data_IF_720669914541
#
_entry.id   IF_720669914541
#
_cell.length_a   1.000
_cell.length_b   1.000
_cell.length_c   1.000
_cell.angle_alpha   90.00
_cell.angle_beta   90.00
_cell.angle_gamma   90.00
#
_symmetry.space_group_name_H-M   'P 1'
#
loop_
_entity.id
_entity.type
_entity.pdbx_description
1 polymer ?
#
# COMPACT_ATOMS: atom_id res chain seq x y z
N UNK A 1 -2.55 18.19 20.45
CA UNK A 1 -2.23 16.59 19.80
C UNK A 1 -3.79 16.66 19.98
N UNK A 2 -4.12 16.52 17.69
CA UNK A 2 -5.47 16.36 17.90
C UNK A 2 -5.44 14.92 18.08
N UNK A 3 -6.21 14.18 18.32
CA UNK A 3 -6.49 12.63 18.22
C UNK A 3 -7.15 12.28 16.85
N UNK A 4 -6.05 11.02 16.67
CA UNK A 4 -6.60 10.70 15.27
C UNK A 4 -8.22 10.18 15.26
N UNK A 5 -9.06 10.71 14.17
CA UNK A 5 -10.56 10.85 13.87
C UNK A 5 -10.70 8.90 14.64
N UNK A 6 -11.68 8.99 15.18
CA UNK A 6 -12.74 7.68 15.50
C UNK A 6 -13.19 6.73 14.26
N UNK A 7 -13.55 7.91 13.64
CA UNK A 7 -14.68 7.45 12.36
C UNK A 7 -12.96 6.39 11.47
N UNK A 8 -12.64 7.33 11.34
CA UNK A 8 -11.10 6.69 10.71
C UNK A 8 -10.77 5.11 11.04
N UNK A 9 -10.38 5.10 11.83
CA UNK A 9 -10.36 3.89 12.66
C UNK A 9 -11.46 2.96 12.64
N UNK A 10 -12.63 2.97 12.81
CA UNK A 10 -13.67 2.09 12.40
C UNK A 10 -13.66 1.73 10.87
N UNK A 11 -13.82 2.85 10.07
CA UNK A 11 -13.80 2.51 8.65
C UNK A 11 -12.75 1.57 8.51
N UNK A 12 -11.29 2.08 8.90
CA UNK A 12 -10.18 0.90 8.42
C UNK A 12 -10.68 -0.48 9.15
N UNK A 13 -11.02 -0.72 10.17
CA UNK A 13 -11.05 -2.25 10.94
C UNK A 13 -12.42 -2.61 10.34
N UNK A 14 -13.14 -2.23 9.64
CA UNK A 14 -14.38 -2.30 8.69
C UNK A 14 -14.46 -3.11 7.42
N UNK A 15 -13.47 -2.48 6.69
CA UNK A 15 -12.37 -2.28 5.92
C UNK A 15 -11.43 -3.43 5.21
N UNK A 16 -11.25 -3.64 6.54
CA UNK A 16 -10.04 -5.07 7.26
C UNK A 16 -8.83 -4.41 6.41
N UNK A 17 -8.45 -3.37 6.63
CA UNK A 17 -7.17 -2.82 6.54
C UNK A 17 -6.29 -2.43 7.70
N UNK A 18 -5.24 -2.40 8.01
CA UNK A 18 -4.37 -2.19 8.77
C UNK A 18 -2.82 -1.59 8.01
N UNK A 19 -2.25 -0.35 9.11
CA UNK A 19 -0.76 -0.07 8.68
C UNK A 19 -0.09 -1.18 9.90
N UNK A 20 1.11 -1.94 8.31
CA UNK A 20 2.48 -2.95 8.73
C UNK A 20 3.01 -2.13 9.16
N UNK A 21 3.29 -1.49 8.46
CA UNK A 21 4.96 -0.64 8.36
C UNK A 21 5.17 0.65 8.34
N UNK A 22 5.28 1.91 9.00
CA UNK A 22 5.40 3.11 8.69
C UNK A 22 6.77 3.68 8.85
N UNK A 23 7.11 3.84 7.56
CA UNK A 23 8.39 4.60 7.27
C UNK A 23 8.36 6.16 7.43
N UNK A 24 8.92 7.05 8.03
CA UNK A 24 9.14 8.71 7.60
C UNK A 24 10.01 9.22 6.88
N UNK A 25 9.16 9.66 5.88
CA UNK A 25 10.00 10.08 4.91
C UNK A 25 11.21 10.82 5.22
N UNK A 26 11.39 12.19 5.76
CA UNK A 26 12.43 12.67 5.76
C UNK A 26 13.77 12.46 7.15
N UNK A 27 12.75 11.51 7.36
CA UNK A 27 14.14 10.83 8.86
C UNK A 27 14.70 9.56 7.51
N UNK A 28 14.19 9.22 6.41
CA UNK A 28 15.25 7.80 6.01
C UNK A 28 16.57 7.97 5.81
N UNK A 29 17.11 9.47 5.48
CA UNK A 29 18.17 10.08 5.44
C UNK A 29 19.37 10.38 6.47
N UNK A 30 18.57 9.98 7.45
CA UNK A 30 19.30 9.99 8.62
C UNK A 30 19.93 8.75 9.40
N UNK A 31 19.58 7.55 8.47
CA UNK A 31 20.35 6.58 8.56
C UNK A 31 21.74 6.35 7.55
N UNK A 32 22.97 6.23 7.94
CA UNK A 32 24.01 6.13 7.37
C UNK A 32 23.93 5.51 5.75
N UNK A 33 24.55 5.87 5.02
CA UNK A 33 24.72 5.35 3.62
C UNK A 33 24.47 3.76 3.44
N UNK A 34 25.32 2.86 4.07
CA UNK A 34 25.81 1.71 4.57
C UNK A 34 24.84 1.12 4.92
N UNK A 35 23.66 1.25 6.15
CA UNK A 35 22.13 0.47 6.81
C UNK A 35 21.19 1.81 6.75
N UNK A 36 20.40 1.12 5.54
CA UNK A 36 19.17 1.39 5.93
C UNK A 36 18.46 0.24 6.72
N UNK A 37 17.02 0.96 7.09
CA UNK A 37 16.64 0.26 7.91
C UNK A 37 16.11 -1.20 7.33
N UNK A 38 15.77 -2.28 7.65
CA UNK A 38 14.93 -3.77 7.54
C UNK A 38 13.87 -3.42 6.61
N UNK A 39 12.87 -2.41 7.31
CA UNK A 39 11.47 -1.99 6.48
C UNK A 39 11.76 -1.30 5.06
N UNK A 40 12.71 -0.63 5.00
CA UNK A 40 13.22 0.21 3.78
C UNK A 40 13.75 -0.72 2.72
N UNK A 41 14.44 -2.28 3.63
CA UNK A 41 14.83 -3.26 2.38
C UNK A 41 14.03 -3.80 2.00
N UNK A 42 12.91 -4.01 2.73
CA UNK A 42 12.05 -4.78 2.46
C UNK A 42 10.58 -3.74 1.27
N UNK A 43 11.24 -2.69 1.59
CA UNK A 43 10.06 -1.56 0.28
C UNK A 43 10.88 -1.94 -0.87
N UNK A 44 12.39 -1.86 -1.06
CA UNK A 44 12.80 -1.73 -2.10
C UNK A 44 12.62 -3.08 -3.24
N UNK A 45 12.46 -3.92 -2.40
CA UNK A 45 12.11 -5.74 -2.84
C UNK A 45 10.98 -5.45 -3.58
N UNK A 46 10.28 -5.06 -2.87
CA UNK A 46 8.38 -4.84 -3.41
C UNK A 46 8.17 -3.58 -4.35
N UNK A 47 8.92 -2.63 -4.18
CA UNK A 47 9.27 -1.98 -5.43
C UNK A 47 9.71 -2.12 -7.05
N UNK A 48 10.90 -3.40 -6.57
CA UNK A 48 10.69 -3.83 -7.78
C UNK A 48 9.75 -4.43 -8.24
N UNK A 49 8.59 -4.88 -7.92
CA UNK A 49 7.41 -5.07 -8.66
C UNK A 49 6.58 -3.98 -9.94
N UNK A 50 6.34 -4.74 -10.87
CA UNK A 50 5.94 -3.79 -11.93
C UNK A 50 4.79 -2.86 -11.18
N UNK A 51 3.67 -3.64 -10.53
CA UNK A 51 2.41 -3.05 -10.18
C UNK A 51 2.68 -2.10 -8.71
N UNK A 52 3.92 -3.17 -7.91
CA UNK A 52 3.64 -1.55 -7.28
C UNK A 52 4.60 -0.38 -7.32
N UNK A 53 5.50 -0.53 -8.49
CA UNK A 53 6.37 0.90 -8.85
C UNK A 53 5.12 1.70 -9.73
N UNK A 54 4.02 0.83 -9.98
CA UNK A 54 3.44 1.74 -11.15
C UNK A 54 2.54 2.21 -10.61
N UNK A 55 1.44 1.56 -8.99
CA UNK A 55 0.95 2.44 -8.28
C UNK A 55 1.57 3.59 -7.33
N UNK A 56 2.84 3.29 -6.93
CA UNK A 56 3.68 4.86 -6.12
C UNK A 56 4.07 6.02 -7.27
N UNK A 57 4.53 5.50 -8.36
CA UNK A 57 4.39 6.40 -9.81
C UNK A 57 3.26 7.53 -10.01
N UNK A 58 2.05 6.47 -10.02
CA UNK A 58 0.86 7.50 -9.99
C UNK A 58 0.57 8.23 -8.83
N UNK A 59 1.04 7.93 -7.37
CA UNK A 59 1.17 9.22 -6.71
C UNK A 59 1.87 10.06 -6.81
N UNK A 60 3.22 9.91 -7.42
CA UNK A 60 4.47 10.56 -6.75
C UNK A 60 5.21 10.28 -8.19
N UNK A 61 4.81 11.28 -9.10
CA UNK A 61 5.01 11.08 -10.53
C UNK A 61 6.60 11.60 -11.10
N UNK A 62 7.15 12.43 -9.81
CA UNK A 62 8.54 12.93 -9.73
C UNK A 62 10.04 11.43 -8.95
N UNK A 63 9.04 10.48 -8.95
CA UNK A 63 9.91 9.23 -8.40
C UNK A 63 10.16 8.46 -9.81
N UNK A 64 9.56 9.09 -10.91
CA UNK A 64 9.67 8.32 -12.41
C UNK A 64 11.27 7.07 -12.07
N UNK A 65 11.98 8.31 -12.45
CA UNK A 65 13.85 7.67 -12.75
C UNK A 65 13.72 7.04 -10.98
N UNK A 66 13.69 7.23 -9.98
CA UNK A 66 14.30 6.31 -9.00
C UNK A 66 13.45 5.11 -8.76
N UNK A 67 11.84 4.94 -9.32
CA UNK A 67 11.24 3.29 -9.36
C UNK A 67 12.03 2.94 -10.64
N UNK A 68 12.50 3.44 -11.59
CA UNK A 68 12.95 2.82 -13.05
C UNK A 68 14.64 2.47 -12.59
N UNK A 69 15.42 3.01 -11.90
CA UNK A 69 16.37 2.43 -11.39
C UNK A 69 15.85 1.52 -10.47
N UNK A 70 15.13 1.20 -9.28
CA UNK A 70 14.75 0.01 -8.30
C UNK A 70 14.56 -0.92 -9.34
N UNK A 71 13.56 -1.10 -10.48
CA UNK A 71 13.14 -1.78 -11.13
C UNK A 71 14.80 -2.59 -11.62
N UNK A 72 15.65 -1.64 -12.44
CA UNK A 72 16.51 -2.19 -13.24
C UNK A 72 17.76 -2.45 -13.05
N UNK A 73 17.64 -2.43 -11.73
CA UNK A 73 19.35 -2.58 -10.78
C UNK A 73 18.84 -3.89 -9.55
N UNK A 74 19.45 -5.19 -10.07
CA UNK A 74 19.46 -6.07 -9.73
C UNK A 74 20.33 -6.51 -7.92
N UNK A 75 21.17 -4.86 -7.86
CA UNK A 75 21.71 -4.60 -6.54
C UNK A 75 21.46 -3.55 -6.21
N UNK A 76 20.48 -3.35 -6.37
CA UNK A 76 19.94 -1.54 -5.64
C UNK A 76 19.68 -1.93 -4.18
N UNK A 77 19.80 -2.92 -3.42
CA UNK A 77 19.58 -2.82 -1.89
C UNK A 77 21.11 -2.78 -1.30
N UNK A 78 22.00 -2.60 -2.16
CA UNK A 78 23.38 -1.76 -2.32
C UNK A 78 23.34 -0.28 -2.42
N UNK A 79 22.48 0.11 -2.95
CA UNK A 79 22.31 1.70 -3.42
C UNK A 79 21.13 2.07 -2.22
N UNK A 80 20.86 1.44 -1.58
CA UNK A 80 19.46 2.42 -0.60
C UNK A 80 19.14 3.59 0.03
N UNK A 81 20.57 4.16 0.33
CA UNK A 81 20.96 5.18 0.62
C UNK A 81 20.57 6.14 -0.19
N UNK A 82 21.14 6.21 -1.35
CA UNK A 82 20.74 7.03 -2.66
C UNK A 82 19.36 6.60 -3.20
N UNK A 83 18.44 5.51 -2.88
CA UNK A 83 17.10 5.71 -3.37
C UNK A 83 16.24 6.54 -1.92
N UNK A 84 16.93 6.60 -0.80
CA UNK A 84 16.28 7.04 0.44
C UNK A 84 16.46 8.62 0.28
N UNK A 85 17.45 8.99 -0.18
CA UNK A 85 18.17 10.23 -0.71
C UNK A 85 16.85 10.64 -2.09
N UNK A 86 16.80 10.22 -2.77
CA UNK A 86 16.13 10.51 -3.73
C UNK A 86 14.53 10.35 -3.17
N UNK A 87 14.09 9.75 -2.32
CA UNK A 87 12.39 9.76 -2.07
C UNK A 87 12.28 10.92 -0.97
N UNK A 88 13.45 11.42 -0.41
CA UNK A 88 13.30 12.55 0.38
C UNK A 88 13.08 13.68 -0.65
N UNK A 89 13.62 13.77 -1.52
CA UNK A 89 14.07 15.30 -2.72
C UNK A 89 12.85 14.95 -3.19
N UNK A 90 12.08 14.16 -3.92
CA UNK A 90 10.85 14.24 -4.56
C UNK A 90 10.12 13.97 -3.83
N UNK A 91 9.94 13.13 -3.12
CA UNK A 91 8.68 13.23 -2.26
C UNK A 91 8.02 14.21 -1.41
N UNK A 92 8.81 15.30 -1.62
CA UNK A 92 8.61 16.33 -0.53
C UNK A 92 7.09 17.17 -0.13
N UNK A 93 5.81 16.69 -0.45
CA UNK A 93 4.84 16.79 -0.55
C UNK A 93 3.69 15.59 0.46
N UNK A 94 5.06 14.52 0.87
CA UNK A 94 4.60 13.27 1.48
C UNK A 94 5.60 13.12 2.66
N UNK A 95 4.55 12.59 4.03
CA UNK A 95 5.50 12.52 5.19
C UNK A 95 6.05 11.20 5.08
N UNK A 96 5.09 10.23 4.60
CA UNK A 96 5.10 9.19 4.98
C UNK A 96 4.97 8.03 3.83
N UNK A 97 6.19 6.95 3.87
CA UNK A 97 5.82 5.74 3.09
C UNK A 97 5.12 4.43 3.81
N UNK A 98 4.10 4.28 3.80
CA UNK A 98 3.25 3.08 4.52
C UNK A 98 3.12 1.70 3.48
N UNK A 99 3.42 0.51 4.49
CA UNK A 99 2.90 -0.88 3.92
C UNK A 99 2.05 -1.36 4.77
N UNK A 100 0.55 -1.25 3.92
CA UNK A 100 -0.82 -1.35 4.03
C UNK A 100 -0.97 -2.90 3.97
N UNK A 101 -1.55 -3.68 5.28
CA UNK A 101 -1.89 -4.79 4.78
C UNK A 101 -3.72 -4.91 4.78
N UNK A 102 -3.93 -5.38 3.50
CA UNK A 102 -5.70 -5.61 3.64
C UNK A 102 -5.81 -7.29 3.53
N UNK A 103 -6.79 -8.04 4.15
CA UNK A 103 -7.79 -8.71 4.05
C UNK A 103 -8.14 -9.30 3.03
N UNK A 104 -7.97 -10.63 1.81
CA UNK A 104 -8.57 -10.59 1.04
C UNK A 104 -9.74 -11.26 1.04
N UNK A 105 -11.01 -10.55 0.69
CA UNK A 105 -12.13 -11.32 0.83
C UNK A 105 -12.42 -12.43 0.10
N UNK A 106 -13.13 -13.57 0.29
CA UNK A 106 -13.21 -14.78 -0.78
C UNK A 106 -14.55 -15.44 -0.17
N UNK A 107 -14.69 -16.21 -0.89
CA UNK A 107 -16.38 -17.69 -0.34
C UNK A 107 -17.37 -16.01 -0.50
N UNK A 108 -17.51 -15.58 -1.62
CA UNK A 108 -18.35 -14.88 -1.60
C UNK A 108 -19.85 -15.13 -1.51
N UNK A 109 -21.44 -14.92 -0.87
CA UNK A 109 -22.23 -15.55 -1.00
C UNK A 109 -23.31 -14.23 -1.80
N UNK A 110 -24.10 -14.84 -2.71
CA UNK A 110 -24.92 -14.33 -3.07
C UNK A 110 -26.69 -14.35 -2.86
N UNK A 111 -27.54 -13.59 -3.15
CA UNK A 111 -28.77 -14.38 -3.08
C UNK A 111 -29.19 -14.42 -4.33
N UNK A 112 -30.41 -15.42 -4.63
CA UNK A 112 -30.96 -15.47 -6.36
C UNK A 112 -31.09 -14.27 -7.38
N UNK A 113 -31.25 -13.29 -6.23
CA UNK A 113 -31.34 -12.06 -7.40
C UNK A 113 -29.50 -11.08 -7.01
N UNK A 114 -28.49 -11.97 -7.25
CA UNK A 114 -27.54 -11.54 -7.16
C UNK A 114 -26.89 -10.64 -6.23
N UNK A 115 -27.61 -10.34 -5.27
CA UNK A 115 -27.13 -9.29 -4.05
C UNK A 115 -26.62 -9.75 -3.07
N UNK A 116 -25.23 -9.14 -2.84
CA UNK A 116 -24.33 -9.42 -1.67
C UNK A 116 -24.88 -10.00 -0.15
N UNK A 117 -24.50 -11.12 0.37
CA UNK A 117 -24.97 -11.74 1.54
C UNK A 117 -23.90 -11.73 2.24
N UNK A 118 -22.78 -12.37 2.03
CA UNK A 118 -22.06 -12.46 2.96
C UNK A 118 -20.51 -13.14 2.43
N UNK A 119 -19.22 -12.66 2.82
CA UNK A 119 -17.98 -13.10 2.57
C UNK A 119 -17.22 -13.59 3.60
N UNK A 120 -16.43 -14.11 3.63
CA UNK A 120 -15.27 -14.65 4.56
C UNK A 120 -13.69 -13.98 3.82
N UNK A 121 -12.91 -13.85 5.85
CA UNK A 121 -12.43 -12.88 5.38
C UNK A 121 -10.77 -14.19 6.24
N UNK A 122 -9.90 -13.28 6.06
CA UNK A 122 -8.70 -14.11 6.74
C UNK A 122 -7.95 -15.20 5.74
N UNK A 123 -6.53 -15.20 5.80
CA UNK A 123 -5.81 -16.45 5.10
C UNK A 123 -4.93 -15.85 3.75
N UNK A 124 -5.59 -14.74 3.03
CA UNK A 124 -4.72 -14.55 2.30
C UNK A 124 -4.72 -12.55 2.04
N UNK A 125 -3.64 -12.05 2.45
CA UNK A 125 -3.68 -10.51 2.41
C UNK A 125 -2.76 -9.95 1.43
N UNK A 126 -3.20 -9.07 0.87
CA UNK A 126 -2.52 -7.76 0.21
C UNK A 126 -1.48 -7.01 0.56
N UNK A 127 -0.38 -7.26 0.47
CA UNK A 127 0.40 -5.86 0.87
C UNK A 127 0.60 -5.13 -0.28
N UNK A 128 1.05 -3.70 0.45
CA UNK A 128 0.69 -2.30 -0.25
C UNK A 128 1.65 -1.61 0.00
N UNK A 129 2.63 -0.61 -0.85
CA UNK A 129 3.21 0.41 -0.26
C UNK A 129 2.10 1.76 -0.75
N UNK A 130 2.40 2.61 0.01
CA UNK A 130 1.60 3.63 -0.49
C UNK A 130 2.13 5.33 0.40
N UNK A 131 1.97 6.40 -0.64
CA UNK A 131 2.84 7.79 0.21
C UNK A 131 1.78 8.12 0.72
N UNK A 132 1.77 8.84 1.80
CA UNK A 132 1.15 9.22 2.27
C UNK A 132 1.58 11.07 2.96
N UNK A 133 0.46 12.27 3.22
CA UNK A 133 1.01 13.41 3.40
C UNK A 133 0.87 13.57 5.25
N UNK A 134 0.01 12.41 5.84
CA UNK A 134 -0.04 12.49 7.10
C UNK A 134 -0.93 10.71 7.32
N UNK A 135 -1.04 10.96 8.60
CA UNK A 135 -1.62 9.52 9.17
C UNK A 135 -2.97 9.81 8.69
N UNK A 136 -3.81 10.37 8.55
CA UNK A 136 -5.29 10.67 8.39
C UNK A 136 -5.68 10.83 6.85
N UNK A 137 -4.42 10.92 5.80
CA UNK A 137 -4.39 10.71 4.23
C UNK A 137 -4.02 9.37 4.08
N UNK A 138 -3.32 8.71 5.15
CA UNK A 138 -3.09 7.38 5.06
C UNK A 138 -3.88 6.49 4.87
N UNK A 139 -4.80 6.95 6.09
CA UNK A 139 -6.09 5.75 6.26
C UNK A 139 -7.34 5.65 4.94
N UNK A 140 -7.67 7.13 4.42
CA UNK A 140 -8.23 6.97 3.23
C UNK A 140 -7.82 6.82 2.15
N UNK A 141 -6.74 6.58 1.97
CA UNK A 141 -6.03 5.97 0.65
C UNK A 141 -5.93 4.13 1.04
N UNK A 142 -5.92 4.17 2.27
CA UNK A 142 -5.72 2.51 2.89
C UNK A 142 -7.31 2.19 2.67
N UNK A 143 -8.23 2.87 3.14
CA UNK A 143 -9.82 2.35 3.31
C UNK A 143 -10.31 2.63 1.48
N UNK A 144 -9.72 3.04 0.73
CA UNK A 144 -10.06 3.15 -0.66
C UNK A 144 -9.50 2.04 -1.58
N UNK A 145 -8.53 1.78 -1.17
CA UNK A 145 -7.53 0.49 -1.97
C UNK A 145 -8.25 -0.77 -0.88
N UNK A 146 -8.65 -0.67 0.02
CA UNK A 146 -9.05 -2.09 0.17
C UNK A 146 -11.05 -2.25 -0.11
N UNK A 147 -11.46 -1.12 -0.70
CA UNK A 147 -12.58 -1.25 -1.07
C UNK A 147 -12.60 -1.98 -2.23
N UNK A 148 -11.37 -1.12 -3.53
CA UNK A 148 -11.31 -1.28 -4.71
C UNK A 148 -11.05 -2.80 -4.51
N UNK A 149 -10.13 -3.42 -3.54
CA UNK A 149 -10.13 -4.65 -3.57
C UNK A 149 -11.55 -6.01 -3.68
N UNK A 150 -12.03 -5.09 -2.54
CA UNK A 150 -13.07 -5.64 -1.89
C UNK A 150 -14.06 -6.00 -3.50
N UNK A 151 -14.48 -4.71 -4.15
CA UNK A 151 -15.49 -4.73 -5.27
C UNK A 151 -14.64 -5.67 -6.29
N UNK A 152 -13.59 -5.80 -6.28
CA UNK A 152 -12.76 -6.33 -7.53
C UNK A 152 -12.99 -8.13 -7.78
N UNK A 153 -12.55 -8.48 -6.22
CA UNK A 153 -13.63 -9.66 -6.13
C UNK A 153 -14.77 -10.38 -5.87
N UNK A 154 -15.40 -9.40 -5.45
CA UNK A 154 -17.01 -9.25 -5.56
C UNK A 154 -17.28 -9.67 -6.90
N UNK A 155 -16.58 -8.61 -7.88
CA UNK A 155 -17.22 -8.79 -9.45
C UNK A 155 -16.85 -10.11 -9.87
N UNK A 156 -15.44 -10.86 -9.19
CA UNK A 156 -15.07 -12.11 -10.19
C UNK A 156 -16.02 -13.41 -9.42
N UNK A 157 -16.58 -13.60 -8.12
CA UNK A 157 -16.77 -14.18 -7.56
C UNK A 157 -18.65 -14.13 -8.38
N UNK A 158 -18.82 -13.12 -8.33
CA UNK A 158 -19.32 -13.09 -9.46
C UNK A 158 -20.05 -13.73 -10.65
N UNK A 159 -18.96 -13.37 -11.67
CA UNK A 159 -18.53 -14.30 -13.04
C UNK A 159 -18.55 -15.59 -12.65
N UNK A 160 -18.11 -15.84 -12.11
CA UNK A 160 -17.44 -17.53 -10.87
C UNK A 160 -18.93 -18.22 -11.27
N UNK A 161 -19.83 -17.39 -10.45
CA UNK A 161 -21.29 -17.85 -10.14
C UNK A 161 -22.35 -17.90 -11.26
N UNK A 162 -21.87 -17.04 -12.69
CA UNK A 162 -22.77 -16.76 -13.22
C UNK A 162 -24.18 -16.10 -13.32
N UNK A 163 -23.52 -15.10 -12.26
CA UNK A 163 -24.24 -14.09 -11.71
C UNK A 163 -24.39 -12.78 -12.49
N UNK A 164 -23.09 -12.46 -13.47
CA UNK A 164 -22.80 -11.82 -14.57
C UNK A 164 -22.12 -12.21 -16.25
#
# INVERSE_FOLDING_TARGET
MNKFPKKLLSDMYDSNVRFEKILHIPTLCASISERVSDEFQEFLGDAYEEKQSADLLAQCPTLERTLKEIRENDDIQDFAGEVAQDLYRECSDFEFLINIEIAVSYNFRFSEDGKYSSNSLGGIYQMQWILAKDMVNAAEIAIERAEALWERECEKAKREQGLV
#
